data_IF_876524030456
#
_entry.id   IF_876524030456
#
_cell.length_a   1.000
_cell.length_b   1.000
_cell.length_c   1.000
_cell.angle_alpha   90.00
_cell.angle_beta   90.00
_cell.angle_gamma   90.00
#
_symmetry.space_group_name_H-M   'P 1'
#
loop_
_entity.id
_entity.type
_entity.pdbx_description
1 polymer ?
#
# COMPACT_ATOMS: atom_id res chain seq x y z
N UNK A 1 -36.81 38.91 -28.47
CA UNK A 1 -35.93 39.97 -27.92
C UNK A 1 -35.68 39.10 -26.91
N UNK A 2 -34.31 37.96 -26.28
CA UNK A 2 -33.01 37.91 -26.78
C UNK A 2 -32.94 36.53 -25.69
N UNK A 3 -32.46 35.69 -26.50
CA UNK A 3 -31.49 34.36 -26.52
C UNK A 3 -30.26 34.73 -25.51
N UNK A 4 -30.02 34.17 -24.05
CA UNK A 4 -28.78 34.34 -23.68
C UNK A 4 -28.51 32.96 -22.93
N UNK A 5 -28.08 31.84 -23.87
CA UNK A 5 -27.77 30.76 -23.08
C UNK A 5 -26.25 31.10 -22.81
N UNK A 6 -25.76 31.21 -21.44
CA UNK A 6 -24.41 31.27 -20.81
C UNK A 6 -23.88 30.18 -21.53
N UNK A 7 -22.20 30.99 -22.42
CA UNK A 7 -21.75 30.11 -22.76
C UNK A 7 -20.78 29.82 -22.00
N UNK A 8 -20.74 28.60 -21.82
CA UNK A 8 -19.72 27.71 -20.89
C UNK A 8 -18.10 27.92 -21.75
N UNK A 9 -17.13 28.64 -20.51
CA UNK A 9 -15.75 28.36 -21.17
C UNK A 9 -15.51 27.61 -22.12
N UNK A 10 -14.72 27.63 -23.11
CA UNK A 10 -14.09 26.68 -23.68
C UNK A 10 -12.68 25.51 -22.65
N UNK A 11 -12.31 24.43 -22.42
CA UNK A 11 -11.30 23.90 -21.55
C UNK A 11 -10.23 24.62 -21.76
N UNK A 12 -9.43 24.91 -21.01
CA UNK A 12 -7.88 25.55 -21.21
C UNK A 12 -7.00 24.23 -22.03
N UNK A 13 -6.03 24.92 -23.28
CA UNK A 13 -5.77 23.87 -23.77
C UNK A 13 -4.72 22.85 -23.35
N UNK A 14 -4.75 21.67 -23.62
CA UNK A 14 -4.20 20.69 -23.68
C UNK A 14 -2.51 21.21 -23.19
N UNK A 15 -2.54 21.02 -22.11
CA UNK A 15 -1.25 21.10 -21.77
C UNK A 15 -0.22 19.47 -21.92
N UNK A 16 0.67 19.94 -22.94
CA UNK A 16 1.54 19.43 -23.53
C UNK A 16 3.00 18.74 -22.06
N UNK A 17 2.70 17.37 -21.80
CA UNK A 17 3.75 16.84 -20.76
C UNK A 17 4.52 17.11 -21.55
N UNK A 18 5.78 17.02 -21.40
CA UNK A 18 7.32 17.31 -22.36
C UNK A 18 7.85 15.65 -21.93
N UNK A 19 7.51 15.18 -22.91
CA UNK A 19 8.34 13.15 -22.74
C UNK A 19 9.83 13.40 -22.52
N UNK A 20 9.80 13.11 -20.92
CA UNK A 20 10.99 13.32 -20.41
C UNK A 20 11.45 11.75 -20.40
N UNK A 21 11.84 10.88 -21.47
CA UNK A 21 12.87 9.65 -21.42
C UNK A 21 13.00 8.78 -21.02
N UNK A 22 11.78 8.29 -20.37
CA UNK A 22 11.18 7.15 -19.29
C UNK A 22 11.39 6.36 -19.66
N UNK A 23 12.14 5.07 -19.95
CA UNK A 23 12.53 3.99 -20.40
C UNK A 23 11.24 3.10 -19.98
N UNK A 24 10.52 2.31 -20.88
CA UNK A 24 9.16 1.93 -20.37
C UNK A 24 9.90 0.40 -19.77
N UNK A 25 9.37 0.08 -18.80
CA UNK A 25 9.51 -0.84 -18.07
C UNK A 25 9.26 -2.51 -19.05
N UNK A 26 10.57 -2.81 -18.51
CA UNK A 26 10.79 -4.24 -19.59
C UNK A 26 10.02 -5.13 -18.95
N UNK A 27 9.08 -6.10 -19.44
CA UNK A 27 8.63 -7.28 -18.86
C UNK A 27 9.39 -8.66 -18.78
N UNK A 28 9.89 -8.76 -17.90
CA UNK A 28 10.78 -9.99 -18.02
C UNK A 28 10.34 -11.28 -17.53
N UNK A 29 9.62 -11.98 -17.98
CA UNK A 29 8.95 -13.72 -17.31
C UNK A 29 10.58 -14.20 -16.79
N UNK A 30 10.73 -14.06 -15.71
CA UNK A 30 11.56 -14.78 -14.81
C UNK A 30 11.37 -16.19 -14.85
N UNK A 31 11.73 -17.21 -15.88
CA UNK A 31 11.93 -19.05 -15.09
C UNK A 31 12.97 -18.62 -14.14
N UNK A 32 12.40 -19.28 -12.71
CA UNK A 32 13.55 -19.61 -11.63
C UNK A 32 12.70 -19.83 -10.61
N UNK A 33 13.33 -21.34 -10.15
CA UNK A 33 12.27 -21.99 -9.20
C UNK A 33 11.82 -21.91 -7.91
N UNK A 34 10.96 -21.95 -7.47
CA UNK A 34 10.78 -21.68 -5.75
C UNK A 34 9.28 -20.73 -5.38
N UNK A 35 8.66 -21.38 -5.07
CA UNK A 35 7.02 -20.32 -4.84
C UNK A 35 6.38 -19.39 -5.52
N UNK A 36 5.69 -20.41 -6.69
CA UNK A 36 4.70 -19.38 -7.20
C UNK A 36 4.39 -18.36 -8.03
N UNK A 37 4.47 -18.01 -9.13
CA UNK A 37 3.98 -17.77 -10.15
C UNK A 37 3.29 -16.24 -10.12
N UNK A 38 4.09 -15.23 -10.48
CA UNK A 38 3.63 -14.17 -10.22
C UNK A 38 4.56 -13.25 -11.62
N UNK A 39 4.24 -11.93 -11.89
CA UNK A 39 4.47 -11.62 -13.06
C UNK A 39 5.68 -10.16 -12.39
N UNK A 40 6.80 -10.04 -13.14
CA UNK A 40 7.98 -9.08 -12.18
C UNK A 40 7.99 -8.39 -13.47
N UNK A 41 8.04 -7.03 -12.62
CA UNK A 41 8.27 -5.93 -13.73
C UNK A 41 9.93 -5.30 -13.13
N UNK A 42 10.84 -5.07 -13.88
CA UNK A 42 11.76 -4.36 -13.04
C UNK A 42 11.38 -2.54 -13.78
N UNK A 43 11.98 -1.95 -12.08
CA UNK A 43 11.28 -0.62 -11.77
C UNK A 43 12.60 0.63 -12.09
N UNK A 44 13.91 -0.15 -11.82
CA UNK A 44 14.93 0.51 -11.91
C UNK A 44 16.18 -1.24 -11.60
N UNK A 45 17.64 -0.41 -11.86
CA UNK A 45 18.48 -1.57 -11.57
C UNK A 45 18.39 -2.24 -10.11
N UNK A 46 18.08 -1.71 -9.38
CA UNK A 46 17.76 -1.91 -7.28
C UNK A 46 16.55 -2.04 -7.32
N UNK A 47 15.60 -1.98 -7.92
CA UNK A 47 14.27 -1.81 -7.88
C UNK A 47 13.29 -2.70 -8.85
N UNK A 48 12.39 -3.96 -7.91
CA UNK A 48 11.72 -4.51 -8.69
C UNK A 48 10.29 -4.49 -8.53
N UNK A 49 8.98 -4.65 -9.30
CA UNK A 49 7.64 -4.84 -8.76
C UNK A 49 7.61 -6.28 -9.10
N UNK A 50 6.88 -6.96 -8.00
CA UNK A 50 5.87 -8.15 -8.57
C UNK A 50 4.86 -8.45 -8.39
N UNK A 51 4.01 -9.03 -9.50
CA UNK A 51 2.61 -9.53 -9.04
C UNK A 51 2.30 -10.65 -8.46
N UNK A 52 2.42 -10.85 -7.80
CA UNK A 52 1.97 -12.20 -6.88
C UNK A 52 0.69 -12.67 -5.73
N UNK A 53 -0.27 -13.44 -6.18
CA UNK A 53 -1.39 -14.30 -5.81
C UNK A 53 -1.01 -15.07 -4.55
N UNK A 54 -1.43 -14.59 -3.88
CA UNK A 54 -1.31 -15.74 -2.45
C UNK A 54 -2.09 -14.85 -0.90
N UNK A 55 -1.70 -15.51 0.48
CA UNK A 55 -1.76 -14.91 1.79
C UNK A 55 -0.88 -14.24 2.36
N UNK A 56 -1.12 -12.95 2.52
CA UNK A 56 -0.31 -11.83 3.34
C UNK A 56 0.59 -12.06 4.52
N UNK A 57 -0.27 -12.55 4.76
CA UNK A 57 -0.12 -13.34 6.78
C UNK A 57 1.25 -14.13 6.76
N UNK A 58 1.47 -14.52 5.30
CA UNK A 58 2.44 -15.94 5.05
C UNK A 58 3.87 -15.72 4.15
N UNK A 59 3.60 -14.46 3.87
CA UNK A 59 4.66 -13.82 2.91
C UNK A 59 6.03 -13.11 3.24
N UNK A 60 6.84 -13.31 2.91
CA UNK A 60 8.07 -12.94 3.60
C UNK A 60 9.37 -13.40 1.88
N UNK A 61 10.63 -12.73 2.54
CA UNK A 61 11.59 -12.66 1.34
C UNK A 61 12.55 -13.25 2.62
N UNK A 62 12.93 -12.86 3.27
CA UNK A 62 14.11 -12.90 4.49
C UNK A 62 13.49 -12.71 6.05
N UNK A 63 12.21 -12.42 6.22
CA UNK A 63 11.92 -12.23 7.58
C UNK A 63 12.38 -11.03 8.15
N UNK A 64 13.72 -10.46 8.29
CA UNK A 64 14.16 -9.34 8.95
C UNK A 64 13.95 -8.20 8.61
N UNK A 65 14.52 -7.98 7.04
CA UNK A 65 14.16 -6.48 6.56
C UNK A 65 12.65 -6.58 5.75
N UNK A 66 11.63 -7.59 6.07
CA UNK A 66 10.25 -7.54 5.16
C UNK A 66 9.11 -6.29 6.48
N UNK A 67 8.53 -6.11 5.29
CA UNK A 67 7.09 -5.50 6.12
C UNK A 67 6.12 -6.28 5.15
N UNK A 68 5.13 -6.46 5.55
CA UNK A 68 3.52 -5.98 5.56
C UNK A 68 2.91 -4.86 4.95
N UNK A 69 2.27 -4.65 4.17
CA UNK A 69 1.10 -3.78 4.44
C UNK A 69 -0.18 -4.33 5.23
N UNK A 70 -0.70 -3.30 6.20
CA UNK A 70 -2.31 -3.32 6.71
C UNK A 70 -3.23 -2.73 5.78
N UNK A 71 -4.56 -2.99 5.74
CA UNK A 71 -5.57 -1.85 4.93
C UNK A 71 -6.15 -1.49 5.90
N UNK A 72 -5.95 -0.87 7.15
CA UNK A 72 -6.69 -0.47 8.53
C UNK A 72 -8.15 0.95 8.13
N UNK A 73 -8.53 0.61 9.20
CA UNK A 73 -9.54 1.75 9.53
C UNK A 73 -8.73 2.91 10.42
N UNK A 74 -9.45 3.84 10.98
CA UNK A 74 -8.83 4.97 11.24
C UNK A 74 -8.16 4.77 12.97
N UNK A 75 -9.01 3.57 13.35
CA UNK A 75 -9.08 3.02 14.78
C UNK A 75 -7.51 2.44 15.17
N UNK A 76 -7.43 1.56 14.20
CA UNK A 76 -6.42 0.66 14.07
C UNK A 76 -6.48 -0.49 15.32
N UNK A 77 -7.54 -0.87 15.69
CA UNK A 77 -7.87 -1.77 16.77
C UNK A 77 -8.92 -2.62 16.33
N UNK A 78 -8.22 -3.28 14.65
CA UNK A 78 -8.39 -5.03 14.28
C UNK A 78 -9.86 -4.39 13.66
N UNK A 79 -10.51 -5.33 12.53
CA UNK A 79 -11.70 -5.23 11.70
C UNK A 79 -11.69 -6.27 10.82
N UNK A 80 -12.07 -6.49 10.07
CA UNK A 80 -12.82 -7.19 8.89
C UNK A 80 -11.80 -7.66 7.78
N UNK A 81 -11.70 -8.50 6.34
CA UNK A 81 -10.89 -8.62 5.42
C UNK A 81 -9.64 -8.72 5.54
N UNK A 82 -8.76 -8.08 5.32
CA UNK A 82 -7.25 -8.15 5.43
C UNK A 82 -6.88 -7.87 6.59
N UNK A 83 -7.33 -6.70 6.95
CA UNK A 83 -6.85 -6.45 8.59
C UNK A 83 -6.94 -7.49 9.89
N UNK A 84 -8.57 -8.06 9.56
CA UNK A 84 -8.84 -9.59 10.89
C UNK A 84 -8.32 -10.30 10.23
N UNK A 85 -7.61 -10.77 8.84
CA UNK A 85 -6.43 -11.88 9.05
C UNK A 85 -4.97 -11.79 9.78
N UNK A 86 -4.40 -10.61 9.14
CA UNK A 86 -3.12 -9.84 10.12
C UNK A 86 -2.95 -10.38 11.75
N UNK A 87 -4.44 -9.34 12.01
CA UNK A 87 -4.74 -9.06 13.14
C UNK A 87 -4.40 -11.02 14.22
N UNK A 88 -5.60 -11.68 13.86
CA UNK A 88 -5.19 -13.10 13.95
C UNK A 88 -4.09 -13.83 13.65
N UNK A 89 -3.42 -13.84 12.52
CA UNK A 89 -1.41 -14.40 12.45
C UNK A 89 -0.73 -13.51 13.25
N UNK A 90 -0.78 -12.12 13.22
CA UNK A 90 0.01 -11.56 14.27
C UNK A 90 -0.13 -11.89 15.96
N UNK A 91 -1.16 -12.45 16.22
CA UNK A 91 -1.27 -12.47 17.72
C UNK A 91 -1.85 -11.26 18.38
N UNK A 92 -2.76 -11.27 19.84
CA UNK A 92 -3.07 -10.46 20.60
C UNK A 92 -2.40 -8.95 20.48
N UNK A 93 -0.95 -9.74 20.47
CA UNK A 93 0.17 -8.56 20.71
C UNK A 93 -0.10 -7.54 19.89
N UNK A 94 -0.43 -7.74 18.52
CA UNK A 94 -0.42 -6.55 17.40
C UNK A 94 -1.73 -5.74 18.25
N UNK A 95 -2.73 -6.05 18.74
CA UNK A 95 -3.50 -5.36 18.68
C UNK A 95 -3.53 -4.53 20.13
N UNK A 96 -2.84 -4.91 21.16
CA UNK A 96 -2.15 -4.42 22.20
C UNK A 96 -0.94 -2.61 21.79
N UNK A 97 -0.40 -3.33 20.91
CA UNK A 97 0.52 -2.23 19.97
C UNK A 97 0.18 -1.48 19.28
N UNK A 98 -1.03 -1.66 18.52
CA UNK A 98 -2.25 -0.79 17.86
C UNK A 98 -2.42 0.01 18.56
N UNK A 99 -2.86 -0.23 19.83
CA UNK A 99 -3.77 0.39 20.93
C UNK A 99 -2.87 1.64 21.94
N UNK A 100 -1.76 1.10 21.74
CA UNK A 100 -0.98 2.27 22.18
C UNK A 100 -0.03 3.15 21.13
N UNK A 101 -0.19 3.42 19.77
CA UNK A 101 -0.53 4.04 18.94
C UNK A 101 -1.20 5.75 19.11
N UNK A 102 -0.74 6.95 19.71
CA UNK A 102 -1.41 7.78 20.00
C UNK A 102 -2.24 8.47 19.01
N UNK A 103 -3.65 8.79 19.81
CA UNK A 103 -4.84 9.23 18.80
C UNK A 103 -4.13 10.52 18.68
N UNK A 104 -4.17 11.01 17.16
CA UNK A 104 -4.40 11.88 16.53
C UNK A 104 -5.55 13.46 16.65
N UNK A 105 -6.83 12.66 16.63
CA UNK A 105 -8.10 13.01 17.12
C UNK A 105 -9.08 12.09 17.86
N UNK A 106 -10.02 12.21 18.43
CA UNK A 106 -10.72 11.27 19.55
C UNK A 106 -10.95 10.09 18.54
N UNK A 107 -10.51 8.88 19.20
CA UNK A 107 -10.96 7.42 18.24
C UNK A 107 -10.31 7.84 16.99
N UNK A 108 -9.74 8.40 16.51
CA UNK A 108 -8.27 8.18 15.33
C UNK A 108 -6.63 8.79 15.95
N UNK A 109 -6.37 6.88 15.37
CA UNK A 109 -4.64 7.10 15.49
C UNK A 109 -4.26 6.63 14.38
N UNK A 110 -4.52 6.66 12.92
CA UNK A 110 -3.98 6.88 11.79
C UNK A 110 -5.32 7.60 10.61
N UNK A 111 -5.42 8.63 10.47
CA UNK A 111 -6.05 9.13 9.55
C UNK A 111 -6.14 8.69 8.44
N UNK A 112 -6.92 8.97 7.15
CA UNK A 112 -7.01 8.26 5.70
C UNK A 112 -5.92 9.54 4.99
N UNK A 113 -5.20 8.29 4.43
CA UNK A 113 -4.34 9.14 3.67
C UNK A 113 -3.06 8.60 4.30
N UNK A 114 -2.84 8.26 5.55
CA UNK A 114 -1.70 8.22 6.58
C UNK A 114 -1.51 6.83 6.44
N UNK A 115 -0.21 6.55 7.48
CA UNK A 115 0.49 5.39 7.45
C UNK A 115 1.01 5.13 9.01
N UNK A 116 1.53 4.47 9.89
CA UNK A 116 1.86 3.83 11.33
C UNK A 116 2.30 2.32 11.22
N UNK A 117 3.10 2.22 11.84
CA UNK A 117 4.40 1.25 11.96
C UNK A 117 4.20 0.28 13.48
N UNK A 118 4.23 -1.09 13.55
CA UNK A 118 4.09 -1.91 14.70
C UNK A 118 5.27 -2.91 14.26
N UNK A 119 5.58 -3.58 15.21
CA UNK A 119 6.43 -4.62 15.03
C UNK A 119 5.38 -6.18 14.79
N UNK A 120 5.83 -6.81 13.87
CA UNK A 120 4.71 -8.02 12.84
C UNK A 120 4.34 -9.17 14.25
N UNK A 121 4.87 -9.22 15.40
CA UNK A 121 4.75 -9.92 16.18
C UNK A 121 4.89 -12.30 15.80
N UNK A 122 3.93 -12.40 15.84
CA UNK A 122 4.22 -13.86 15.00
C UNK A 122 4.00 -13.99 13.89
N UNK A 123 3.74 -13.17 13.20
CA UNK A 123 3.97 -12.71 11.25
C UNK A 123 5.17 -13.10 11.19
N UNK A 124 5.89 -13.77 9.99
CA UNK A 124 6.93 -13.58 9.04
C UNK A 124 8.05 -12.74 8.62
N UNK A 125 7.95 -11.93 9.14
CA UNK A 125 7.86 -11.06 8.53
C UNK A 125 8.85 -9.99 10.22
N UNK A 126 9.43 -8.74 9.96
CA UNK A 126 9.63 -8.01 11.18
C UNK A 126 8.96 -6.90 11.71
N UNK A 127 7.92 -6.37 10.15
CA UNK A 127 6.90 -5.09 10.23
C UNK A 127 6.11 -4.78 9.81
N UNK A 128 4.90 -4.57 10.54
CA UNK A 128 4.01 -4.27 10.06
C UNK A 128 3.50 -2.70 9.70
N UNK A 129 2.92 -2.66 8.59
CA UNK A 129 2.74 -0.95 8.21
C UNK A 129 1.03 -1.43 8.18
N UNK A 130 0.27 -0.34 8.89
CA UNK A 130 -1.08 0.18 8.73
C UNK A 130 -1.28 1.35 8.33
N UNK A 131 -2.17 1.44 7.37
CA UNK A 131 -2.42 2.49 6.50
C UNK A 131 -4.06 2.46 6.14
N UNK A 132 -4.56 3.76 6.12
CA UNK A 132 -5.92 4.06 6.23
C UNK A 132 -6.42 4.50 4.55
N UNK A 133 -6.55 3.40 3.53
CA UNK A 133 -7.36 4.22 2.46
C UNK A 133 -8.49 4.90 2.50
N UNK A 134 -8.88 5.69 1.37
CA UNK A 134 -9.60 6.34 1.32
C UNK A 134 -11.50 5.34 1.05
N UNK A 135 -12.70 6.11 1.54
CA UNK A 135 -13.70 5.64 1.07
C UNK A 135 -14.13 6.43 0.19
N UNK A 136 -14.54 5.53 -1.00
CA UNK A 136 -14.61 6.70 -2.27
C UNK A 136 -15.92 7.27 -2.51
N UNK A 137 -17.00 6.84 -1.77
CA UNK A 137 -17.89 7.84 -1.71
C UNK A 137 -17.94 9.09 -0.37
N UNK A 138 -17.21 8.71 0.57
CA UNK A 138 -16.97 9.81 1.34
C UNK A 138 -15.80 10.74 1.45
N UNK A 139 -14.86 10.36 0.86
CA UNK A 139 -13.58 11.40 0.39
C UNK A 139 -13.42 11.99 -0.80
N UNK A 140 -13.46 13.12 -0.64
CA UNK A 140 -13.51 14.59 -1.50
C UNK A 140 -12.30 14.04 -2.26
N UNK A 141 -11.05 13.35 -2.40
CA UNK A 141 -10.43 13.59 -2.98
C UNK A 141 -9.65 12.49 -3.25
N UNK A 142 -10.17 10.95 -3.36
CA UNK A 142 -9.53 9.55 -2.97
C UNK A 142 -8.51 9.28 -3.62
N UNK A 143 -8.45 9.79 -4.88
CA UNK A 143 -7.38 9.49 -5.97
C UNK A 143 -5.80 9.88 -4.83
N UNK A 144 -6.37 10.84 -4.26
CA UNK A 144 -5.10 11.98 -3.70
C UNK A 144 -4.76 10.93 -2.24
N UNK A 145 -5.92 10.97 -1.29
CA UNK A 145 -5.90 10.16 -0.39
C UNK A 145 -5.18 8.68 -0.67
N UNK A 146 -5.87 8.03 -1.86
CA UNK A 146 -4.75 6.79 -2.18
C UNK A 146 -3.20 6.41 -1.92
N UNK A 147 -3.41 7.58 -2.58
CA UNK A 147 -2.09 7.65 -3.21
C UNK A 147 -0.95 8.47 -1.90
N UNK A 148 -1.16 8.85 -1.14
CA UNK A 148 -0.72 9.31 0.15
C UNK A 148 -0.82 7.85 1.12
N UNK A 149 -1.24 7.43 0.89
CA UNK A 149 -1.43 5.72 1.76
C UNK A 149 -0.26 5.06 0.96
N UNK A 150 -0.13 5.20 -0.15
CA UNK A 150 0.87 3.85 -0.91
C UNK A 150 2.20 5.34 -0.37
N UNK A 151 2.32 6.24 -0.43
CA UNK A 151 3.50 7.39 -0.17
C UNK A 151 3.66 7.18 1.23
N UNK A 152 3.03 7.26 2.06
CA UNK A 152 3.11 6.84 3.46
C UNK A 152 3.81 6.16 4.16
N UNK A 153 3.15 4.86 3.29
CA UNK A 153 4.16 3.33 3.76
C UNK A 153 5.36 3.12 3.26
N UNK A 154 4.91 3.58 2.08
CA UNK A 154 6.58 2.89 1.54
C UNK A 154 7.87 4.28 2.40
N UNK A 155 7.45 5.43 2.75
CA UNK A 155 8.43 6.35 3.37
C UNK A 155 8.65 5.62 4.85
N UNK A 156 7.71 5.31 5.46
CA UNK A 156 7.75 4.44 6.30
C UNK A 156 8.62 2.89 6.57
N UNK A 157 8.47 2.56 5.36
CA UNK A 157 9.56 1.09 4.90
C UNK A 157 10.80 1.68 4.74
N UNK A 158 10.88 2.81 3.97
CA UNK A 158 12.09 3.18 4.10
C UNK A 158 12.97 3.63 5.10
N UNK A 159 12.19 4.00 6.06
CA UNK A 159 12.55 5.42 7.53
C UNK A 159 13.19 3.97 8.29
N UNK A 160 12.37 2.64 8.13
CA UNK A 160 12.84 1.37 9.07
C UNK A 160 13.68 0.58 8.29
N UNK A 161 14.48 0.48 7.54
CA UNK A 161 15.05 -0.10 6.65
C UNK A 161 14.52 -1.16 6.30
N UNK A 162 13.51 -1.30 6.22
CA UNK A 162 12.73 -2.35 5.09
C UNK A 162 13.50 -2.67 3.78
N UNK A 163 13.65 -3.56 3.64
CA UNK A 163 14.28 -3.82 2.04
C UNK A 163 13.03 -4.34 1.11
N UNK A 164 12.02 -4.91 2.02
CA UNK A 164 10.96 -6.28 1.12
C UNK A 164 9.75 -5.77 1.75
N UNK A 165 8.84 -4.97 0.74
CA UNK A 165 7.35 -4.52 1.43
C UNK A 165 6.28 -5.52 0.15
N UNK A 166 5.16 -5.78 0.96
CA UNK A 166 4.40 -6.02 0.12
C UNK A 166 2.68 -6.02 0.85
N UNK A 167 2.12 -4.89 -0.55
CA UNK A 167 0.95 -3.98 -0.19
C UNK A 167 -0.27 -5.07 -0.48
N UNK A 168 -1.51 -5.27 0.46
CA UNK A 168 -2.86 -5.67 -0.09
C UNK A 168 -3.59 -4.46 -1.18
N UNK A 169 -4.40 -4.92 -2.21
CA UNK A 169 -5.36 -3.96 -2.75
C UNK A 169 -5.54 -3.01 -2.07
N UNK A 170 -5.26 -2.07 -1.50
CA UNK A 170 -6.17 -1.41 -0.41
C UNK A 170 -7.07 -0.12 -1.26
N UNK A 171 -8.11 -0.26 -0.11
CA UNK A 171 -9.54 0.17 -0.17
C UNK A 171 -10.45 -0.50 -1.80
N UNK A 172 -9.74 -2.01 -1.44
CA UNK A 172 -10.67 -2.54 -2.62
C UNK A 172 -11.65 -3.70 -2.03
N UNK A 173 -12.06 -3.58 -0.89
CA UNK A 173 -13.29 -4.28 -0.15
C UNK A 173 -13.31 -5.71 0.79
N UNK A 174 -14.07 -5.94 0.82
CA UNK A 174 -14.44 -7.92 1.56
C UNK A 174 -15.15 -8.57 0.20
N UNK A 175 -15.59 -8.39 -0.97
CA UNK A 175 -15.68 -9.51 -2.11
C UNK A 175 -14.02 -9.73 -3.04
N UNK A 176 -13.91 -11.09 -2.06
CA UNK A 176 -12.53 -11.82 -3.19
C UNK A 176 -11.90 -11.02 -3.38
N UNK A 177 -10.54 -10.55 -2.25
CA UNK A 177 -8.95 -10.17 -2.47
C UNK A 177 -8.46 -10.98 -3.61
N UNK A 178 -8.44 -10.42 -4.93
CA UNK A 178 -7.38 -11.30 -5.62
C UNK A 178 -5.92 -10.10 -5.35
N UNK A 179 -5.66 -11.07 -4.26
CA UNK A 179 -4.35 -10.16 -3.53
C UNK A 179 -3.53 -10.03 -4.75
N UNK A 180 -3.15 -8.99 -5.44
CA UNK A 180 -1.81 -8.66 -5.64
C UNK A 180 -1.30 -7.72 -4.79
N UNK A 181 0.34 -9.00 -4.40
CA UNK A 181 1.07 -8.47 -3.56
C UNK A 181 1.89 -7.15 -4.62
N UNK A 182 2.01 -6.21 -4.30
CA UNK A 182 3.31 -5.21 -5.02
C UNK A 182 4.36 -5.53 -3.54
N UNK A 183 5.66 -6.34 -4.38
CA UNK A 183 6.88 -6.94 -4.04
C UNK A 183 7.42 -5.65 -4.50
N UNK A 184 7.89 -4.23 -3.71
CA UNK A 184 8.95 -3.52 -3.64
C UNK A 184 10.02 -3.54 -3.74
N UNK A 185 11.17 -3.72 -3.66
CA UNK A 185 12.41 -4.06 -3.29
C UNK A 185 13.10 -2.87 -3.59
N UNK A 186 13.41 -2.31 -2.35
CA UNK A 186 14.39 -1.07 -1.46
C UNK A 186 15.56 -1.79 -1.51
N UNK A 187 16.40 -1.79 -2.34
CA UNK A 187 17.83 -2.26 -1.92
C UNK A 187 18.45 -0.93 -1.48
N UNK A 188 19.27 -0.82 -1.08
CA UNK A 188 20.04 0.73 -0.64
C UNK A 188 21.17 0.20 -1.35
N UNK A 189 21.28 1.69 -2.28
CA UNK A 189 22.76 2.20 -2.66
C UNK A 189 23.99 1.69 -1.57
N UNK A 190 25.02 1.35 -1.87
CA UNK A 190 26.01 1.37 -0.91
C UNK A 190 26.94 2.56 -0.83
#
# INVERSE_FOLDING_TARGET
>A
MEDEAARNPAPPASVSVDDAGGTRPSVSTVAGGGLGGGECFELSPSGVLKLQKGDITKWFVDGSTDAIVNAADEQMLGGGGVDGAIHRAAGPELLEACSKVPEVLPGVRCPTGEARITQAFRLPVSHVIHTVGPIYDVDKHPEVSLGNAYRNSLRLAKENNVQYIAFPAISCGVYGCILFYFQMMLTRSG
#
